data_IF_094079999888
#
_entry.id   IF_094079999888
#
_cell.length_a   1.000
_cell.length_b   1.000
_cell.length_c   1.000
_cell.angle_alpha   90.00
_cell.angle_beta   90.00
_cell.angle_gamma   90.00
#
_symmetry.space_group_name_H-M   'P 1'
#
loop_
_entity.id
_entity.type
_entity.pdbx_description
1 polymer ?
#
# COMPACT_ATOMS: atom_id res chain seq x y z
N UNK A 1 8.40 -1.75 -23.25
CA UNK A 1 9.39 -1.30 -22.56
C UNK A 1 8.46 -2.23 -21.12
N UNK A 2 9.77 -2.64 -20.15
CA UNK A 2 9.18 -3.39 -19.18
C UNK A 2 9.27 -1.89 -17.73
N UNK A 3 8.03 -1.49 -17.93
CA UNK A 3 7.85 -0.99 -16.77
C UNK A 3 9.32 -1.37 -15.51
N UNK A 4 9.97 -0.29 -14.59
CA UNK A 4 10.56 -0.64 -13.72
C UNK A 4 9.66 -1.06 -12.69
N UNK A 5 10.43 -2.54 -12.45
CA UNK A 5 9.40 -3.48 -11.06
C UNK A 5 9.62 -2.31 -9.98
N UNK A 6 9.02 -1.70 -9.22
CA UNK A 6 9.59 -1.11 -7.91
C UNK A 6 9.68 -1.18 -6.25
N UNK A 7 9.62 -2.69 -7.13
CA UNK A 7 9.36 -3.46 -5.89
C UNK A 7 10.61 -4.53 -5.48
N UNK A 8 11.27 -4.44 -6.91
CA UNK A 8 12.67 -5.21 -7.52
C UNK A 8 13.97 -5.36 -6.09
N UNK A 9 13.77 -4.87 -4.90
CA UNK A 9 14.18 -5.01 -3.96
C UNK A 9 13.85 -5.26 -2.63
N UNK A 10 12.82 -5.34 -2.68
CA UNK A 10 11.99 -5.35 -1.28
C UNK A 10 12.14 -7.21 -0.74
N UNK A 11 12.46 -7.86 0.47
CA UNK A 11 12.23 -8.94 0.28
C UNK A 11 11.11 -9.36 1.05
N UNK A 12 10.50 -7.98 1.11
CA UNK A 12 8.74 -8.46 1.58
C UNK A 12 7.81 -8.15 0.49
N UNK A 13 6.97 -9.10 0.04
CA UNK A 13 5.94 -9.12 -1.29
C UNK A 13 5.22 -8.36 -0.84
N UNK A 14 5.40 -7.62 -2.63
CA UNK A 14 4.60 -6.16 -3.26
C UNK A 14 3.53 -6.05 -2.60
N UNK A 15 2.82 -7.82 -2.64
CA UNK A 15 1.20 -7.84 -1.95
C UNK A 15 1.29 -7.08 -0.39
N UNK A 16 1.70 -7.39 0.21
CA UNK A 16 2.09 -6.76 2.11
C UNK A 16 2.23 -5.42 2.15
N UNK A 17 3.15 -4.90 1.07
CA UNK A 17 3.57 -3.26 1.13
C UNK A 17 2.17 -2.83 0.48
N UNK A 18 1.55 -3.44 -0.45
CA UNK A 18 0.54 -2.71 -0.98
C UNK A 18 -0.97 -2.80 0.14
N UNK A 19 -0.40 -4.15 0.44
CA UNK A 19 -2.34 -4.06 1.72
C UNK A 19 -2.04 -3.08 2.90
N UNK A 20 -0.15 -2.94 3.36
CA UNK A 20 -0.18 -2.02 4.30
C UNK A 20 -0.91 -0.46 3.70
N UNK A 21 -0.33 -0.06 2.66
CA UNK A 21 -0.77 1.27 1.99
C UNK A 21 -1.87 1.56 1.97
N UNK A 22 -2.66 0.50 1.42
CA UNK A 22 -4.83 0.43 1.21
C UNK A 22 -4.97 0.46 2.40
N UNK A 23 -4.47 -0.26 3.32
CA UNK A 23 -5.09 0.24 4.94
C UNK A 23 -5.50 1.45 5.85
N UNK A 24 -3.88 1.67 5.46
CA UNK A 24 -3.91 3.30 5.80
C UNK A 24 -4.21 4.21 5.31
N UNK A 25 -4.39 4.30 3.90
CA UNK A 25 -5.36 4.95 3.12
C UNK A 25 -6.47 5.44 2.49
N UNK A 26 -6.74 3.81 3.28
CA UNK A 26 -8.67 3.40 3.06
C UNK A 26 -9.51 3.37 4.39
N UNK A 27 -8.76 3.00 5.19
CA UNK A 27 -8.92 3.34 6.87
C UNK A 27 -8.61 4.51 7.60
N UNK A 28 -8.86 5.22 8.52
CA UNK A 28 -8.18 6.02 9.32
C UNK A 28 -7.83 4.95 10.37
N UNK A 29 -6.74 4.07 10.15
CA UNK A 29 -6.03 3.17 10.50
C UNK A 29 -4.94 3.50 11.41
N UNK A 30 -4.58 4.20 12.38
CA UNK A 30 -3.03 4.05 13.37
C UNK A 30 -2.41 3.06 12.58
N UNK A 31 -0.95 3.52 12.90
CA UNK A 31 0.17 2.78 12.29
C UNK A 31 0.66 1.50 12.90
N UNK A 32 0.02 1.80 14.49
CA UNK A 32 0.19 0.63 15.23
C UNK A 32 -0.92 -0.94 14.93
N UNK A 33 -2.36 0.04 14.54
CA UNK A 33 -3.07 -0.61 14.07
C UNK A 33 -2.74 -1.74 12.75
N UNK A 34 -1.94 -1.32 11.82
CA UNK A 34 -1.50 -1.12 10.50
C UNK A 34 -0.16 -2.23 11.43
N UNK A 35 0.77 -1.96 11.86
CA UNK A 35 1.57 -2.82 12.02
C UNK A 35 0.99 -4.52 12.96
N UNK A 36 -0.61 -4.04 14.22
CA UNK A 36 -0.45 -5.72 14.67
C UNK A 36 -1.30 -6.18 13.11
N UNK A 37 -2.04 -5.52 12.44
CA UNK A 37 -2.37 -6.53 10.99
C UNK A 37 -1.30 -7.42 10.37
N UNK A 38 -0.19 -6.53 10.02
CA UNK A 38 0.67 -7.59 9.50
C UNK A 38 1.38 -8.34 10.39
N UNK A 39 1.48 -8.27 11.57
CA UNK A 39 2.00 -8.88 12.78
C UNK A 39 0.83 -10.43 12.89
N UNK A 40 -0.45 -10.28 13.20
CA UNK A 40 -1.31 -11.04 12.72
C UNK A 40 -0.99 -11.78 11.32
N UNK A 41 -0.53 -11.21 10.23
CA UNK A 41 -0.32 -12.22 8.94
C UNK A 41 0.90 -12.57 9.20
N UNK A 42 1.84 -12.76 10.46
CA UNK A 42 3.24 -13.41 10.45
C UNK A 42 4.13 -12.47 9.78
N UNK A 43 4.27 -11.70 9.87
CA UNK A 43 4.61 -10.25 8.80
C UNK A 43 5.35 -9.68 10.11
N UNK A 44 6.45 -9.68 10.79
CA UNK A 44 6.96 -9.12 11.64
C UNK A 44 7.56 -7.48 10.81
N UNK A 45 7.03 -6.93 11.25
CA UNK A 45 7.40 -5.68 10.62
C UNK A 45 7.23 -4.22 11.39
N UNK A 46 7.63 -3.00 11.60
CA UNK A 46 7.55 -2.18 12.55
C UNK A 46 6.57 -0.71 12.30
N UNK A 47 6.12 -0.10 12.51
CA UNK A 47 4.91 1.23 12.31
C UNK A 47 6.15 2.05 11.31
N UNK A 48 7.67 2.14 11.81
CA UNK A 48 8.46 2.96 11.01
C UNK A 48 8.90 2.59 9.71
N UNK A 49 8.99 1.60 9.21
CA UNK A 49 8.86 0.44 7.94
C UNK A 49 7.39 0.55 7.20
N UNK A 50 6.72 0.55 7.97
CA UNK A 50 5.12 0.95 7.72
C UNK A 50 5.40 2.42 7.08
N UNK A 51 5.09 3.25 7.46
CA UNK A 51 5.59 5.11 7.82
C UNK A 51 6.76 5.50 6.42
N UNK A 52 7.85 4.13 6.17
CA UNK A 52 9.21 4.82 5.24
C UNK A 52 7.52 4.08 3.64
N UNK A 53 7.44 2.89 3.92
CA UNK A 53 5.93 2.64 2.37
C UNK A 53 5.17 3.23 1.95
N UNK A 54 5.45 4.08 3.36
CA UNK A 54 3.56 5.03 2.88
C UNK A 54 4.59 6.80 2.39
N UNK A 55 5.53 6.80 2.59
CA UNK A 55 6.61 8.13 2.13
C UNK A 55 7.20 7.78 0.44
N UNK A 56 7.44 6.58 0.37
CA UNK A 56 7.69 5.94 -1.06
C UNK A 56 6.60 5.71 -2.23
N UNK A 57 5.61 4.98 -1.35
CA UNK A 57 4.85 4.64 -2.20
C UNK A 57 3.23 5.26 -2.19
N UNK A 58 3.14 6.39 -1.42
CA UNK A 58 2.05 6.67 -1.17
C UNK A 58 1.45 7.51 -2.44
N UNK A 59 2.17 8.62 -3.01
CA UNK A 59 1.75 9.08 -3.94
C UNK A 59 1.37 8.15 -5.06
N UNK A 60 2.19 7.04 -5.53
CA UNK A 60 1.98 6.31 -6.44
C UNK A 60 0.70 5.38 -6.57
N UNK A 61 0.49 4.96 -5.10
CA UNK A 61 -1.24 4.33 -4.76
C UNK A 61 -1.95 5.19 -4.43
N UNK A 62 -1.59 6.53 -3.96
CA UNK A 62 -2.85 7.21 -4.47
C UNK A 62 -3.15 7.58 -5.66
N UNK A 63 -2.16 7.71 -7.12
CA UNK A 63 -2.86 8.13 -8.02
C UNK A 63 -3.47 6.70 -8.52
N UNK A 64 -3.04 5.69 -8.24
CA UNK A 64 -3.98 4.39 -8.91
C UNK A 64 -4.86 4.25 -7.78
N UNK A 65 -5.20 4.36 -7.08
CA UNK A 65 -6.94 4.03 -6.55
C UNK A 65 -7.59 5.07 -7.08
N UNK A 66 -7.13 6.67 -6.85
CA UNK A 66 -7.86 7.76 -7.66
C UNK A 66 -8.11 7.01 -9.53
N UNK A 67 -7.29 6.56 -10.23
CA UNK A 67 -7.88 6.82 -11.50
C UNK A 67 -8.44 5.48 -11.86
N UNK A 68 -8.27 4.22 -10.40
CA UNK A 68 -9.35 3.04 -10.62
C UNK A 68 -10.69 3.80 -10.00
N UNK A 69 -10.51 4.59 -9.26
CA UNK A 69 -12.15 5.41 -9.23
C UNK A 69 -13.07 5.96 -10.10
N UNK A 70 -11.98 6.80 -10.88
CA UNK A 70 -12.55 7.51 -12.12
C UNK A 70 -12.91 6.71 -13.33
N UNK A 71 -12.25 5.78 -13.64
CA UNK A 71 -12.48 4.42 -14.02
C UNK A 71 -13.65 4.08 -13.77
N UNK A 72 -13.88 3.76 -12.94
CA UNK A 72 -15.14 3.04 -12.48
C UNK A 72 -16.24 3.86 -12.36
N UNK A 73 -15.91 5.25 -12.16
CA UNK A 73 -17.27 5.98 -13.02
C UNK A 73 -17.45 6.07 -13.86
N UNK A 74 -16.47 5.97 -15.24
CA UNK A 74 -16.56 6.04 -16.02
C UNK A 74 -17.42 4.76 -17.07
N UNK A 75 -17.03 3.65 -16.36
CA UNK A 75 -17.83 2.44 -16.97
C UNK A 75 -19.17 2.31 -16.58
N UNK A 76 -19.81 3.21 -15.63
CA UNK A 76 -20.72 3.28 -15.37
C UNK A 76 -21.61 4.24 -16.11
N UNK A 77 -21.10 4.84 -17.19
CA UNK A 77 -22.02 6.13 -17.76
C UNK A 77 -22.00 5.54 -18.97
#
# INVERSE_FOLDING_TARGET
>A
MTKPNPFRYFKTSSEIIRLAVILYVRFPLSLRNVEDFLHEHGIDTSHETVRFWWNRFGPMFAAEIRRKRISRMRSYS
#
